data_IF_707650683905
#
_entry.id   IF_707650683905
#
_cell.length_a   1.000
_cell.length_b   1.000
_cell.length_c   1.000
_cell.angle_alpha   90.00
_cell.angle_beta   90.00
_cell.angle_gamma   90.00
#
_symmetry.space_group_name_H-M   'P 1'
#
loop_
_entity.id
_entity.type
_entity.pdbx_description
1 polymer ?
#
# COMPACT_ATOMS: atom_id res chain seq x y z
N UNK A 1 35.61 -1.08 17.30
CA UNK A 1 34.96 -1.37 18.64
C UNK A 1 33.45 -1.32 17.76
N UNK A 2 32.72 -1.98 18.75
CA UNK A 2 31.02 -2.82 18.36
C UNK A 2 30.25 -1.13 17.70
N UNK A 3 29.24 -1.40 16.82
CA UNK A 3 28.58 -0.18 16.37
C UNK A 3 27.90 0.33 17.47
N UNK A 4 27.92 1.96 18.00
CA UNK A 4 27.22 2.43 18.86
C UNK A 4 25.97 2.08 18.87
N UNK A 5 25.43 2.06 20.59
CA UNK A 5 24.11 1.72 20.83
C UNK A 5 22.93 2.56 19.92
N UNK A 6 23.07 4.11 19.86
CA UNK A 6 22.30 4.76 19.07
C UNK A 6 22.13 3.90 17.46
N UNK A 7 23.19 3.47 16.38
CA UNK A 7 23.66 3.05 15.68
C UNK A 7 22.75 1.62 15.57
N UNK A 8 22.89 1.07 16.27
CA UNK A 8 21.93 -0.48 16.05
C UNK A 8 20.52 0.25 16.79
N UNK A 9 20.07 1.14 17.38
CA UNK A 9 18.54 0.96 17.82
C UNK A 9 17.86 1.30 16.50
N UNK A 10 18.85 2.29 15.60
CA UNK A 10 18.57 2.99 14.55
C UNK A 10 18.38 1.74 13.32
N UNK A 11 18.90 0.99 13.05
CA UNK A 11 18.97 -0.23 12.20
C UNK A 11 18.00 -1.14 12.63
N UNK A 12 17.60 -1.59 13.83
CA UNK A 12 15.90 -2.34 14.10
C UNK A 12 14.86 -1.52 14.03
N UNK A 13 14.92 -0.41 14.00
CA UNK A 13 13.70 0.17 13.54
C UNK A 13 13.45 0.56 12.23
N UNK A 14 14.78 0.79 11.24
CA UNK A 14 14.41 0.72 9.88
C UNK A 14 14.19 -0.47 9.44
N UNK A 15 14.85 -1.97 10.31
CA UNK A 15 14.13 -2.97 9.91
C UNK A 15 12.73 -3.08 9.84
N UNK A 16 12.18 -2.94 11.59
CA UNK A 16 11.03 -2.62 11.69
C UNK A 16 9.64 -1.75 10.59
N UNK A 17 10.23 -0.78 10.51
CA UNK A 17 9.31 0.16 9.08
C UNK A 17 9.73 -0.68 7.77
N UNK A 18 10.36 -1.00 6.95
CA UNK A 18 10.60 -2.05 6.14
C UNK A 18 9.74 -3.43 6.20
N UNK A 19 9.64 -3.93 7.18
CA UNK A 19 8.59 -5.30 7.52
C UNK A 19 7.29 -4.81 7.39
N UNK A 20 6.80 -3.83 8.25
CA UNK A 20 5.59 -2.72 8.39
C UNK A 20 5.33 -2.50 6.65
N UNK A 21 5.91 -2.13 5.77
CA UNK A 21 5.85 -1.38 4.56
C UNK A 21 5.28 -2.27 3.90
N UNK A 22 6.42 -3.47 4.27
CA UNK A 22 6.01 -4.86 3.23
C UNK A 22 5.04 -5.68 3.19
N UNK A 23 4.40 -5.67 4.97
CA UNK A 23 3.36 -6.30 5.08
C UNK A 23 2.46 -5.46 4.55
N UNK A 24 2.14 -4.52 4.71
CA UNK A 24 1.05 -3.40 4.23
C UNK A 24 0.92 -3.68 2.09
N UNK A 25 1.57 -3.93 1.77
CA UNK A 25 2.05 -3.75 0.30
C UNK A 25 1.00 -5.57 -0.08
N UNK A 26 1.37 -6.55 0.50
CA UNK A 26 1.16 -7.59 0.42
C UNK A 26 0.07 -7.79 1.00
N UNK A 27 -0.18 -7.55 2.17
CA UNK A 27 -1.74 -7.60 2.22
C UNK A 27 -3.06 -6.89 1.85
N UNK A 28 -2.55 -5.86 1.56
CA UNK A 28 -3.31 -4.76 0.84
C UNK A 28 -3.58 -4.72 -0.48
N UNK A 29 -2.23 -5.06 -1.04
CA UNK A 29 -2.54 -5.75 -2.76
C UNK A 29 -3.48 -7.01 -2.61
N UNK A 30 -3.28 -8.28 -1.88
CA UNK A 30 -4.38 -9.33 -1.84
C UNK A 30 -5.29 -9.05 -1.72
N UNK A 31 -6.06 -7.89 -0.68
CA UNK A 31 -7.46 -8.39 -0.52
C UNK A 31 -7.78 -6.96 -1.28
N UNK A 32 -6.79 -6.06 -1.70
CA UNK A 32 -7.58 -5.50 -3.43
C UNK A 32 -7.86 -6.35 -4.65
N UNK A 33 -6.87 -7.47 -4.57
CA UNK A 33 -7.55 -7.92 -5.64
C UNK A 33 -8.51 -9.07 -5.85
N UNK A 34 -8.42 -9.21 -4.35
CA UNK A 34 -9.91 -10.34 -4.16
C UNK A 34 -11.10 -9.57 -4.14
N UNK A 35 -10.85 -8.45 -3.33
CA UNK A 35 -12.10 -7.70 -3.47
C UNK A 35 -12.96 -7.18 -4.87
N UNK A 36 -11.92 -6.52 -6.08
CA UNK A 36 -12.09 -6.47 -7.17
C UNK A 36 -12.49 -7.16 -7.90
N UNK A 37 -12.27 -8.99 -7.92
CA UNK A 37 -12.68 -10.14 -8.21
C UNK A 37 -14.15 -10.39 -7.68
N UNK A 38 -14.56 -9.89 -6.49
CA UNK A 38 -16.01 -9.96 -5.83
C UNK A 38 -16.55 -9.45 -6.84
N UNK A 39 -16.12 -7.82 -6.90
CA UNK A 39 -17.16 -7.00 -7.45
C UNK A 39 -18.10 -7.03 -9.02
N UNK A 40 -16.55 -7.35 -9.70
CA UNK A 40 -16.43 -8.05 -11.25
C UNK A 40 -17.39 -9.10 -10.96
N UNK A 41 -17.30 -10.18 -10.01
CA UNK A 41 -18.22 -11.41 -9.91
C UNK A 41 -20.07 -11.19 -9.88
N UNK A 42 -20.22 -9.81 -8.67
CA UNK A 42 -21.40 -9.56 -8.71
C UNK A 42 -22.02 -8.31 -9.82
N UNK A 43 -20.95 -7.99 -10.70
CA UNK A 43 -21.42 -7.09 -11.86
C UNK A 43 -21.93 -7.87 -13.01
N UNK A 44 -21.55 -9.12 -13.11
CA UNK A 44 -21.44 -10.07 -13.98
C UNK A 44 -22.73 -10.78 -13.22
N UNK A 45 -22.99 -11.15 -12.07
CA UNK A 45 -24.63 -11.73 -11.93
C UNK A 45 -25.90 -10.65 -12.10
N UNK A 46 -25.40 -9.45 -12.05
CA UNK A 46 -26.51 -8.35 -12.33
C UNK A 46 -26.90 -8.71 -14.16
N UNK A 47 -25.31 -8.42 -15.15
CA UNK A 47 -25.82 -8.96 -16.05
C UNK A 47 -26.64 -10.10 -16.76
N UNK A 48 -26.33 -11.23 -15.91
CA UNK A 48 -26.99 -12.48 -15.98
C UNK A 48 -28.34 -12.13 -15.97
N UNK A 49 -28.82 -11.46 -14.83
CA UNK A 49 -30.35 -11.47 -14.37
C UNK A 49 -31.15 -10.34 -15.42
N UNK A 50 -30.24 -9.00 -16.13
CA UNK A 50 -30.30 -8.37 -16.78
C UNK A 50 -31.24 -9.03 -17.91
N UNK A 51 -29.67 -10.17 -18.50
CA UNK A 51 -30.61 -10.93 -19.57
C UNK A 51 -31.93 -12.08 -19.29
N UNK A 52 -32.07 -12.52 -17.97
CA UNK A 52 -33.35 -12.99 -17.31
C UNK A 52 -34.23 -12.00 -17.85
N UNK A 53 -34.08 -10.54 -17.18
CA UNK A 53 -35.99 -9.76 -17.35
C UNK A 53 -35.80 -10.06 -18.79
N UNK A 54 -34.54 -9.74 -19.82
CA UNK A 54 -35.26 -9.28 -21.48
C UNK A 54 -36.12 -10.74 -22.35
N UNK A 55 -35.39 -11.96 -21.43
CA UNK A 55 -36.09 -13.34 -22.18
C UNK A 55 -37.64 -13.23 -21.22
N UNK A 56 -37.51 -13.09 -19.92
CA UNK A 56 -39.07 -12.86 -20.03
C UNK A 56 -39.82 -11.93 -20.50
N UNK A 57 -39.38 -10.51 -20.63
CA UNK A 57 -40.10 -9.55 -21.47
C UNK A 57 -40.36 -10.17 -23.04
N UNK A 58 -39.25 -10.56 -23.93
CA UNK A 58 -39.65 -11.67 -24.89
C UNK A 58 -40.77 -12.52 -25.15
N UNK A 59 -40.58 -13.39 -23.81
CA UNK A 59 -41.68 -14.58 -23.39
C UNK A 59 -43.36 -13.72 -23.32
N UNK A 60 -43.38 -12.60 -22.28
CA UNK A 60 -44.27 -12.00 -22.17
C UNK A 60 -45.04 -11.52 -23.72
N UNK A 61 -44.17 -11.16 -24.66
CA UNK A 61 -44.63 -10.43 -25.62
C UNK A 61 -45.03 -11.47 -26.91
N UNK A 62 -45.49 -13.28 -26.53
CA UNK A 62 -46.14 -14.75 -27.44
C UNK A 62 -47.01 -14.84 -26.43
N UNK A 63 -47.61 -14.40 -25.13
CA UNK A 63 -48.52 -14.63 -24.38
C UNK A 63 -49.95 -13.91 -24.28
N UNK A 64 -50.87 -14.70 -23.85
CA UNK A 64 -52.22 -13.74 -23.98
C UNK A 64 -51.89 -12.03 -22.88
N UNK A 65 -53.30 -11.43 -23.08
CA UNK A 65 -52.76 -10.45 -22.28
C UNK A 65 -52.90 -10.64 -20.87
N UNK A 66 -53.53 -11.29 -20.10
CA UNK A 66 -53.34 -11.42 -18.95
C UNK A 66 -52.10 -12.57 -18.41
N UNK A 67 -51.71 -13.23 -19.29
CA UNK A 67 -50.28 -13.70 -18.93
C UNK A 67 -48.96 -12.52 -18.98
N UNK A 68 -49.33 -11.90 -20.27
CA UNK A 68 -47.90 -10.72 -20.30
C UNK A 68 -48.31 -10.08 -19.59
N UNK A 69 -49.00 -9.69 -19.14
CA UNK A 69 -49.23 -8.46 -18.28
C UNK A 69 -48.44 -8.84 -16.68
N UNK A 70 -48.59 -10.53 -16.45
CA UNK A 70 -48.13 -11.31 -15.01
C UNK A 70 -46.50 -10.87 -15.40
N UNK A 71 -46.28 -11.48 -16.54
CA UNK A 71 -44.81 -11.88 -16.68
C UNK A 71 -43.75 -10.27 -16.81
N UNK A 72 -44.94 -9.35 -17.42
CA UNK A 72 -43.91 -7.96 -17.17
C UNK A 72 -43.97 -7.56 -15.81
N UNK A 73 -44.80 -7.85 -15.40
CA UNK A 73 -44.63 -7.36 -13.46
C UNK A 73 -43.62 -7.94 -13.31
N UNK A 74 -43.32 -9.19 -13.44
CA UNK A 74 -42.39 -10.47 -12.90
C UNK A 74 -40.94 -9.94 -13.17
N UNK A 75 -40.81 -9.29 -14.60
CA UNK A 75 -39.16 -8.88 -15.40
C UNK A 75 -38.95 -7.56 -14.59
N UNK A 76 -40.43 -6.70 -14.35
CA UNK A 76 -40.04 -5.58 -13.58
C UNK A 76 -39.59 -5.49 -11.81
N UNK A 77 -40.23 -6.25 -11.79
CA UNK A 77 -39.62 -6.86 -10.21
C UNK A 77 -38.13 -7.29 -9.97
N UNK A 78 -38.08 -8.21 -11.13
CA UNK A 78 -36.24 -8.19 -11.31
C UNK A 78 -35.44 -7.34 -11.93
N UNK A 79 -35.90 -6.14 -12.54
CA UNK A 79 -35.12 -5.18 -13.08
C UNK A 79 -34.85 -4.88 -11.96
N UNK A 80 -35.54 -4.00 -10.74
CA UNK A 80 -35.47 -3.11 -9.57
C UNK A 80 -34.71 -4.27 -8.55
N UNK A 81 -34.48 -5.32 -8.59
CA UNK A 81 -33.47 -6.22 -7.96
C UNK A 81 -31.54 -5.99 -8.56
N UNK A 82 -31.99 -5.88 -9.39
CA UNK A 82 -30.81 -5.46 -9.67
C UNK A 82 -30.27 -3.67 -9.94
N UNK A 83 -30.98 -3.00 -9.91
CA UNK A 83 -30.92 -1.62 -9.43
C UNK A 83 -29.86 -1.59 -8.24
N UNK A 84 -30.66 -2.40 -6.91
CA UNK A 84 -29.82 -2.39 -5.96
C UNK A 84 -28.44 -3.40 -5.92
N UNK A 85 -28.59 -4.00 -6.94
CA UNK A 85 -26.86 -4.67 -7.38
C UNK A 85 -26.13 -3.81 -7.83
N UNK A 86 -27.17 -3.10 -8.74
CA UNK A 86 -25.77 -2.22 -9.55
C UNK A 86 -25.69 -1.00 -8.45
N UNK A 87 -26.03 -0.65 -7.56
CA UNK A 87 -25.75 0.50 -6.36
C UNK A 87 -24.92 -0.20 -5.37
N UNK A 88 -24.89 -2.08 -5.39
CA UNK A 88 -23.90 -2.46 -4.54
C UNK A 88 -22.63 -2.58 -5.02
N UNK A 89 -22.51 -2.79 -6.23
CA UNK A 89 -20.90 -2.50 -7.04
C UNK A 89 -20.42 -1.47 -7.29
N UNK A 90 -21.06 0.10 -7.31
CA UNK A 90 -20.79 1.13 -7.24
C UNK A 90 -19.95 1.26 -5.69
N UNK A 91 -20.99 1.07 -4.72
CA UNK A 91 -20.72 1.09 -3.63
C UNK A 91 -19.28 0.04 -3.22
N UNK A 92 -19.06 -0.99 -3.62
CA UNK A 92 -18.55 -1.84 -3.53
C UNK A 92 -16.86 -1.08 -3.72
N UNK A 93 -16.60 -0.54 -5.26
CA UNK A 93 -15.87 0.05 -6.09
C UNK A 93 -15.30 1.20 -5.36
N UNK A 94 -16.06 1.98 -4.82
CA UNK A 94 -15.73 3.68 -4.59
C UNK A 94 -15.45 3.59 -2.65
N UNK A 95 -15.64 2.86 -1.90
CA UNK A 95 -15.75 2.37 -0.22
C UNK A 95 -14.84 1.39 -0.20
N UNK A 96 -14.66 0.29 -1.06
CA UNK A 96 -13.68 -0.96 -0.61
C UNK A 96 -12.59 -1.11 -1.46
N UNK A 97 -12.31 -0.92 -2.76
CA UNK A 97 -11.52 -1.78 -3.87
C UNK A 97 -10.60 -0.01 -4.33
N UNK A 98 -11.49 1.39 -4.33
CA UNK A 98 -9.88 2.04 -4.40
C UNK A 98 -9.83 2.68 -3.50
N UNK A 99 -10.42 2.75 -2.15
CA UNK A 99 -9.26 3.22 -0.96
C UNK A 99 -8.33 1.99 -0.92
N UNK A 100 -8.46 0.82 -1.10
CA UNK A 100 -7.03 -0.51 -1.07
C UNK A 100 -5.96 -0.21 -1.85
N UNK A 101 -6.82 0.27 -3.08
CA UNK A 101 -5.80 0.41 -4.38
C UNK A 101 -4.77 1.79 -4.56
N UNK A 102 -5.63 3.17 -3.93
CA UNK A 102 -4.61 4.26 -3.81
C UNK A 102 -3.65 3.62 -2.61
N UNK A 103 -3.68 2.65 -1.64
CA UNK A 103 -2.52 2.22 -0.97
C UNK A 103 -0.92 1.92 -2.01
N UNK A 104 -1.55 1.27 -3.14
CA UNK A 104 -0.47 0.96 -3.89
C UNK A 104 0.72 2.02 -4.22
N UNK A 105 -0.04 3.56 -4.63
CA UNK A 105 0.66 4.76 -4.79
C UNK A 105 1.69 4.81 -3.27
N UNK A 106 0.66 4.74 -2.12
CA UNK A 106 1.88 5.37 -0.93
C UNK A 106 2.77 4.55 -0.67
N UNK A 107 2.24 3.17 -0.47
CA UNK A 107 3.81 2.08 -0.51
C UNK A 107 4.76 2.29 -1.26
N UNK A 108 4.75 2.44 -2.70
CA UNK A 108 5.73 2.73 -3.77
C UNK A 108 6.14 4.16 -2.76
N UNK A 109 5.70 5.11 -2.72
CA UNK A 109 6.65 5.96 -2.52
C UNK A 109 7.27 5.65 -1.00
N UNK A 110 6.60 5.11 0.12
CA UNK A 110 7.28 4.67 1.40
C UNK A 110 8.53 3.49 1.00
N UNK A 111 8.42 2.98 -0.22
CA UNK A 111 9.12 2.24 -0.67
C UNK A 111 10.99 3.07 -1.46
N UNK A 112 10.62 4.02 -1.50
CA UNK A 112 11.59 5.30 -2.13
C UNK A 112 12.08 5.94 -1.04
N UNK A 113 11.46 6.37 0.06
CA UNK A 113 11.88 7.03 1.07
C UNK A 113 12.93 5.82 2.05
N UNK A 114 12.56 4.61 2.28
CA UNK A 114 13.19 3.34 2.87
C UNK A 114 14.84 3.55 2.42
N UNK A 115 14.20 3.06 1.10
CA UNK A 115 16.24 2.86 0.10
C UNK A 115 16.84 4.21 -0.26
N UNK A 116 15.95 5.79 0.03
CA UNK A 116 16.89 6.42 0.57
C UNK A 116 17.92 6.68 1.72
N UNK A 117 16.65 6.46 2.74
CA UNK A 117 17.28 5.75 4.48
C UNK A 117 18.28 4.94 4.12
N UNK A 118 18.12 4.13 3.57
CA UNK A 118 19.37 2.82 3.58
C UNK A 118 20.42 2.92 3.17
N UNK A 119 20.55 3.55 1.90
CA UNK A 119 21.67 4.03 1.39
C UNK A 119 22.51 5.50 2.26
N UNK A 120 21.48 6.08 2.96
CA UNK A 120 22.57 7.20 3.76
C UNK A 120 23.30 6.13 5.12
N UNK A 121 22.44 5.22 5.49
CA UNK A 121 22.48 4.38 6.65
C UNK A 121 24.16 3.76 6.23
N UNK A 122 24.39 2.89 4.89
CA UNK A 122 25.07 2.39 4.56
C UNK A 122 26.36 3.20 4.05
N UNK A 123 26.10 4.37 3.54
CA UNK A 123 27.17 5.65 3.49
C UNK A 123 27.92 6.02 5.10
N UNK A 124 27.14 5.67 5.88
CA UNK A 124 27.42 5.96 7.43
C UNK A 124 28.50 5.07 7.34
N UNK A 125 27.71 3.59 7.37
CA UNK A 125 28.76 2.69 8.06
C UNK A 125 30.50 2.15 7.16
N UNK A 126 30.18 2.70 6.06
CA UNK A 126 30.92 2.73 4.74
C UNK A 126 32.34 3.96 5.64
N UNK A 127 32.22 5.04 6.27
CA UNK A 127 32.63 5.74 6.34
C UNK A 127 33.36 5.39 7.70
N UNK A 128 32.53 5.21 8.75
CA UNK A 128 33.23 4.78 9.65
C UNK A 128 34.04 3.33 9.63
N UNK A 129 33.88 2.27 8.73
CA UNK A 129 34.95 1.35 8.26
C UNK A 129 36.22 2.03 7.74
N UNK A 130 35.99 2.92 7.14
CA UNK A 130 37.03 3.68 6.40
C UNK A 130 37.50 4.18 7.32
N UNK A 131 37.32 5.43 8.19
CA UNK A 131 38.23 5.98 9.49
C UNK A 131 38.69 4.53 10.14
N UNK A 132 38.22 3.27 11.05
CA UNK A 132 38.90 2.17 11.63
C UNK A 132 39.96 1.91 10.88
N UNK A 133 39.87 2.04 9.51
CA UNK A 133 41.18 1.74 8.64
C UNK A 133 42.15 2.10 8.32
N UNK A 134 41.91 3.34 8.34
CA UNK A 134 42.80 4.73 8.06
C UNK A 134 43.87 4.60 9.90
N UNK A 135 42.84 4.95 10.47
CA UNK A 135 43.50 4.63 12.18
C UNK A 135 44.49 3.35 12.22
N UNK A 136 44.23 2.66 11.68
CA UNK A 136 44.60 1.10 12.09
C UNK A 136 46.34 1.28 11.18
N UNK A 137 46.35 2.23 10.11
CA UNK A 137 47.18 2.17 8.85
C UNK A 137 48.31 3.02 9.37
N UNK A 138 48.14 4.39 10.00
CA UNK A 138 48.66 5.20 9.73
C UNK A 138 48.31 6.15 10.97
N UNK A 139 48.15 5.68 12.43
CA UNK A 139 48.05 6.49 13.65
C UNK A 139 48.36 7.52 13.69
N UNK A 140 50.21 7.81 13.17
CA UNK A 140 50.24 9.43 13.38
C UNK A 140 50.27 9.85 12.21
N UNK A 141 49.30 10.04 11.65
CA UNK A 141 49.11 10.80 10.21
C UNK A 141 47.35 11.35 10.93
N UNK A 142 47.67 12.42 11.52
CA UNK A 142 46.48 13.29 12.33
C UNK A 142 45.80 13.94 11.81
N UNK A 143 46.37 14.17 10.10
CA UNK A 143 45.46 15.40 9.55
C UNK A 143 44.45 14.34 8.48
N UNK A 144 44.98 13.31 7.75
CA UNK A 144 44.38 12.20 7.25
C UNK A 144 43.23 11.50 8.10
N UNK A 145 43.26 11.09 9.53
CA UNK A 145 42.71 10.71 10.53
C UNK A 145 41.04 11.96 11.29
N UNK A 146 41.98 13.13 10.98
CA UNK A 146 41.01 14.13 11.31
C UNK A 146 39.61 14.71 10.52
N UNK A 147 40.21 14.08 8.89
CA UNK A 147 39.56 14.18 7.87
C UNK A 147 38.58 13.16 7.75
N UNK A 148 38.85 12.14 8.09
CA UNK A 148 37.94 11.21 7.85
C UNK A 148 36.68 10.68 9.07
N UNK A 149 37.31 11.27 10.10
CA UNK A 149 36.12 11.81 11.11
C UNK A 149 35.22 13.09 10.74
N UNK A 150 35.81 14.79 10.29
CA UNK A 150 34.89 14.90 9.65
C UNK A 150 33.69 14.09 8.64
N UNK A 151 34.43 13.69 7.81
CA UNK A 151 33.68 12.52 6.40
C UNK A 151 32.38 12.10 7.30
N UNK A 152 32.68 11.48 8.36
CA UNK A 152 32.07 10.47 9.71
C UNK A 152 31.16 11.40 9.85
N UNK A 153 31.35 12.34 10.71
CA UNK A 153 30.47 12.86 11.51
C UNK A 153 29.08 13.45 10.74
N UNK A 154 30.14 14.05 9.17
CA UNK A 154 28.84 14.75 8.57
C UNK A 154 27.90 13.36 7.83
N UNK A 155 28.04 12.14 7.51
CA UNK A 155 27.69 10.99 7.30
C UNK A 155 26.68 10.40 8.50
N UNK A 156 27.05 10.53 9.50
CA UNK A 156 26.03 10.02 10.60
C UNK A 156 24.92 11.05 10.55
N UNK A 157 25.24 13.04 10.66
CA UNK A 157 24.23 13.53 10.80
C UNK A 157 23.32 13.50 9.92
N UNK A 158 23.47 13.02 8.27
CA UNK A 158 22.59 13.23 7.12
C UNK A 158 22.03 12.12 7.66
N UNK A 159 22.13 10.49 7.94
CA UNK A 159 21.81 9.38 8.26
C UNK A 159 20.90 9.60 9.13
N UNK A 160 21.15 10.64 10.64
CA UNK A 160 20.14 11.01 11.59
C UNK A 160 19.28 11.43 10.98
N UNK A 161 19.12 12.17 10.17
CA UNK A 161 18.04 13.23 9.69
C UNK A 161 16.94 12.59 9.32
N UNK A 162 18.04 11.52 8.23
CA UNK A 162 17.18 10.93 6.94
C UNK A 162 16.04 9.89 8.05
N UNK A 163 16.65 9.65 8.86
CA UNK A 163 16.39 8.30 9.57
C UNK A 163 14.69 8.86 10.53
N UNK A 164 15.17 9.94 10.97
CA UNK A 164 13.84 10.86 11.86
C UNK A 164 12.29 11.42 11.12
N UNK A 165 12.56 11.74 9.63
CA UNK A 165 11.97 11.78 8.76
C UNK A 165 11.29 10.45 8.03
N UNK A 166 11.98 9.50 8.33
CA UNK A 166 11.35 8.24 7.83
C UNK A 166 10.34 7.95 8.83
N UNK A 167 10.78 8.02 10.03
CA UNK A 167 9.85 8.14 11.07
C UNK A 167 8.47 8.44 11.37
N UNK A 168 8.75 9.67 11.05
CA UNK A 168 7.41 10.71 11.11
C UNK A 168 6.99 10.68 9.58
N UNK A 169 7.01 10.26 8.78
CA UNK A 169 6.29 9.79 7.52
C UNK A 169 5.51 8.78 7.72
N UNK A 170 6.26 7.60 8.34
CA UNK A 170 5.85 6.11 8.79
C UNK A 170 5.07 6.40 9.72
N UNK A 171 4.90 7.32 10.83
CA UNK A 171 3.82 7.44 11.74
C UNK A 171 2.58 8.23 11.47
N UNK A 172 2.54 9.09 10.01
CA UNK A 172 1.56 9.48 9.49
C UNK A 172 0.83 8.45 8.56
N UNK A 173 1.54 7.27 7.93
CA UNK A 173 1.16 6.15 7.47
C UNK A 173 0.13 5.29 8.27
N UNK A 174 0.91 5.17 9.68
CA UNK A 174 0.10 4.33 10.59
C UNK A 174 -1.24 4.81 10.49
N UNK A 175 -1.36 6.22 10.96
CA UNK A 175 -2.34 6.98 11.29
C UNK A 175 -3.73 7.11 10.44
N UNK A 176 -2.85 7.00 9.08
CA UNK A 176 -3.81 6.84 8.00
C UNK A 176 -4.61 5.88 7.71
N UNK A 177 -3.63 4.48 7.80
CA UNK A 177 -3.98 3.03 7.75
C UNK A 177 -5.69 3.10 8.75
N UNK A 178 -5.56 3.61 9.90
CA UNK A 178 -6.51 3.38 11.11
C UNK A 178 -7.44 4.23 10.47
N UNK A 179 -7.48 5.33 10.14
CA UNK A 179 -8.73 6.65 9.53
C UNK A 179 -9.24 5.68 8.02
N UNK A 180 -8.30 5.34 7.20
CA UNK A 180 -8.76 4.49 5.53
C UNK A 180 -9.97 3.22 6.19
N UNK A 181 -9.39 2.60 7.34
CA UNK A 181 -9.95 1.40 6.94
C UNK A 181 -11.28 1.53 7.88
N UNK A 182 -11.62 2.36 8.80
CA UNK A 182 -12.67 2.79 9.43
C UNK A 182 -13.98 3.54 8.90
#
# INVERSE_FOLDING_TARGET
>A
MSQTPEARARDNQTRQIQETVSNVEKHFGELCQIYAGYVRKTARLRDKADLLVREVNAYADTETPNLKHGLKGFADELAKLQDYRQAEVERLEAKVVEPLKSYGAIVKLKREDLKVTLNARNRESKQMAQLEKTRQRNPSDRQIIFKAETELQRATMDAARISRQLEETIDNFEKQKIKDIK
#
